data_IF_482037219920
#
_entry.id   IF_482037219920
#
_cell.length_a   1.000
_cell.length_b   1.000
_cell.length_c   1.000
_cell.angle_alpha   90.00
_cell.angle_beta   90.00
_cell.angle_gamma   90.00
#
_symmetry.space_group_name_H-M   'P 1'
#
loop_
_entity.id
_entity.type
_entity.pdbx_description
1 polymer ?
#
# COMPACT_ATOMS: atom_id res chain seq x y z
N UNK A 1 16.57 5.96 -9.16
CA UNK A 1 17.21 6.34 -8.25
C UNK A 1 16.74 7.80 -8.11
N UNK A 2 15.77 8.41 -7.74
CA UNK A 2 15.48 9.79 -7.98
C UNK A 2 15.96 10.32 -6.35
N UNK A 3 16.71 10.74 -7.02
CA UNK A 3 17.60 11.77 -5.13
C UNK A 3 16.49 13.05 -5.20
N UNK A 4 15.47 12.76 -3.89
CA UNK A 4 14.96 13.75 -3.35
C UNK A 4 12.86 13.52 -3.03
N UNK A 5 13.12 12.46 -4.22
CA UNK A 5 11.58 11.46 -3.08
C UNK A 5 11.69 10.15 -2.81
N UNK A 6 11.75 10.16 -1.45
CA UNK A 6 11.63 8.45 -0.16
C UNK A 6 10.47 7.55 -1.37
N UNK A 7 11.40 6.88 -1.51
CA UNK A 7 10.85 5.39 -2.86
C UNK A 7 10.78 4.01 -1.67
N UNK A 8 10.26 3.50 -1.74
CA UNK A 8 10.12 1.71 -1.33
C UNK A 8 9.77 0.90 -2.29
N UNK A 9 10.62 -0.17 -2.52
CA UNK A 9 10.42 -0.90 -4.19
C UNK A 9 10.62 -1.84 -3.86
N UNK A 10 9.58 -2.94 -4.07
CA UNK A 10 9.65 -4.52 -3.64
C UNK A 10 9.72 -5.13 -5.12
N UNK A 11 9.67 -6.85 -4.93
CA UNK A 11 9.72 -7.18 -6.86
C UNK A 11 8.41 -6.87 -7.37
N UNK A 12 7.18 -6.58 -6.72
CA UNK A 12 5.83 -6.36 -7.71
C UNK A 12 5.28 -4.98 -6.57
N UNK A 13 5.88 -4.34 -6.01
CA UNK A 13 5.25 -2.76 -5.71
C UNK A 13 6.09 -1.91 -5.84
N UNK A 14 6.34 -0.38 -6.22
CA UNK A 14 6.75 0.56 -6.16
C UNK A 14 5.80 1.46 -5.33
N UNK A 15 5.73 2.42 -3.85
CA UNK A 15 5.77 3.37 -2.97
C UNK A 15 6.06 4.39 -2.78
N UNK A 16 5.48 5.19 -3.57
CA UNK A 16 6.06 6.93 -3.47
C UNK A 16 5.65 7.52 -1.78
N UNK A 17 6.46 7.42 -1.41
CA UNK A 17 6.34 7.80 0.15
C UNK A 17 5.62 8.99 0.08
N UNK A 18 6.42 10.09 -0.22
CA UNK A 18 5.92 12.08 -0.18
C UNK A 18 4.32 11.61 -1.15
N UNK A 19 3.85 11.31 -2.28
CA UNK A 19 3.08 11.07 -2.48
C UNK A 19 2.04 10.32 -2.34
N UNK A 20 2.20 9.27 -1.24
CA UNK A 20 1.13 8.11 -0.78
C UNK A 20 0.54 7.61 -2.07
N UNK A 21 1.10 7.45 -3.61
CA UNK A 21 1.40 6.53 -4.41
C UNK A 21 1.78 5.21 -4.65
N UNK A 22 1.24 4.02 -4.21
CA UNK A 22 1.20 2.39 -4.10
C UNK A 22 1.15 1.99 -5.70
N UNK A 23 1.86 1.59 -6.70
CA UNK A 23 2.13 1.14 -8.00
C UNK A 23 2.39 -0.41 -7.92
N UNK A 24 1.47 -1.14 -8.21
CA UNK A 24 1.22 -2.79 -7.94
C UNK A 24 1.54 -3.21 -9.08
N UNK A 25 1.97 -4.21 -9.87
CA UNK A 25 2.63 -4.85 -10.94
C UNK A 25 1.56 -6.70 -10.65
N UNK A 26 1.04 -6.43 -11.62
CA UNK A 26 -0.07 -7.85 -11.28
C UNK A 26 -0.29 -8.31 -13.09
N UNK A 27 0.63 -9.23 -13.39
CA UNK A 27 0.11 -10.07 -14.81
C UNK A 27 0.19 -9.21 -15.87
N UNK A 28 1.53 -8.22 -15.58
CA UNK A 28 2.26 -7.29 -16.37
C UNK A 28 1.42 -5.94 -16.61
N UNK A 29 -0.06 -6.09 -15.87
CA UNK A 29 -0.57 -4.39 -15.63
C UNK A 29 0.00 -3.70 -14.47
N UNK A 30 -0.24 -2.22 -14.87
CA UNK A 30 0.65 -1.37 -13.55
C UNK A 30 -1.26 -0.86 -12.87
N UNK A 31 -1.17 -1.13 -11.62
CA UNK A 31 -2.46 -0.56 -11.15
C UNK A 31 -1.73 0.67 -9.61
N UNK A 32 -2.59 1.67 -9.85
CA UNK A 32 -2.08 2.41 -8.72
C UNK A 32 -3.57 2.85 -7.90
N UNK A 33 -2.65 3.27 -6.90
CA UNK A 33 -3.53 3.60 -5.65
C UNK A 33 -3.03 4.84 -4.97
N UNK A 34 -4.17 5.49 -4.21
CA UNK A 34 -3.41 6.40 -3.28
C UNK A 34 -3.74 5.79 -1.94
N UNK A 35 -2.59 5.63 -0.85
CA UNK A 35 -3.03 4.93 0.37
C UNK A 35 -3.67 6.00 1.03
N UNK A 36 -3.58 6.69 1.14
CA UNK A 36 -3.84 7.91 2.31
C UNK A 36 -5.93 7.69 1.52
N UNK A 37 -6.28 7.98 0.22
CA UNK A 37 -7.69 7.79 0.60
C UNK A 37 -8.10 6.17 0.56
N UNK A 38 -7.17 5.09 0.49
CA UNK A 38 -7.78 4.08 1.09
C UNK A 38 -7.51 3.77 2.38
N UNK A 39 -6.83 4.25 3.54
CA UNK A 39 -7.31 4.52 5.00
C UNK A 39 -7.98 5.36 5.65
N UNK A 40 -8.34 6.51 4.62
CA UNK A 40 -9.90 6.98 4.91
C UNK A 40 -11.18 6.01 4.65
N UNK A 41 -10.78 5.31 4.01
CA UNK A 41 -11.94 4.56 3.64
C UNK A 41 -11.97 3.37 4.60
N UNK A 42 -11.03 2.88 5.32
CA UNK A 42 -10.93 1.97 6.43
C UNK A 42 -11.45 2.34 7.59
N UNK A 43 -11.16 3.72 7.81
CA UNK A 43 -11.43 4.71 8.83
C UNK A 43 -12.99 4.74 8.68
N UNK A 44 -13.58 4.93 7.80
CA UNK A 44 -14.90 4.99 7.36
C UNK A 44 -16.16 3.74 7.75
N UNK A 45 -15.07 2.61 7.21
CA UNK A 45 -15.43 1.35 7.26
C UNK A 45 -15.25 0.23 9.13
N UNK A 46 -15.36 1.17 9.90
CA UNK A 46 -14.54 1.03 10.91
C UNK A 46 -15.22 -0.69 11.54
N UNK A 47 -14.36 -2.09 11.03
CA UNK A 47 -15.29 -2.95 11.54
C UNK A 47 -13.76 -3.89 11.49
N UNK A 48 -12.93 -3.69 10.52
CA UNK A 48 -12.22 -5.27 9.62
C UNK A 48 -10.45 -5.26 10.52
N UNK A 49 -9.76 -3.81 11.07
CA UNK A 49 -8.69 -3.86 11.18
C UNK A 49 -8.07 -5.09 12.03
N UNK A 50 -9.13 -5.56 13.03
CA UNK A 50 -9.03 -6.86 13.71
C UNK A 50 -8.38 -7.65 13.14
N UNK A 51 -8.75 -8.00 11.38
CA UNK A 51 -8.60 -9.60 11.04
C UNK A 51 -7.22 -9.45 10.59
N UNK A 52 -6.01 -8.59 10.20
CA UNK A 52 -4.77 -9.13 9.72
C UNK A 52 -3.63 -8.62 10.65
N UNK A 53 -3.80 -8.59 12.13
CA UNK A 53 -3.42 -9.41 13.05
C UNK A 53 -3.29 -10.54 13.69
N UNK A 54 -3.68 -11.45 12.81
CA UNK A 54 -4.16 -12.50 13.21
C UNK A 54 -2.61 -13.84 13.19
N UNK A 55 -1.80 -13.79 14.22
CA UNK A 55 -1.06 -14.84 14.18
C UNK A 55 -1.14 -15.70 14.47
N UNK A 56 -1.11 -16.93 13.71
CA UNK A 56 -1.83 -18.17 13.70
C UNK A 56 -0.38 -19.39 13.85
N UNK A 57 -0.23 -19.42 15.20
CA UNK A 57 0.02 -20.34 15.90
C UNK A 57 1.58 -21.21 15.29
N UNK A 58 2.37 -21.17 16.27
CA UNK A 58 2.83 -22.45 16.35
C UNK A 58 2.51 -23.46 17.16
#
# INVERSE_FOLDING_TARGET
LLLGRPFLATGRALIDVERGDLMLRTDGEQIIFNVFEAMKRLEEEEGTTMLLCGCHRG
#
